data_IF_399720385290
#
_entry.id   IF_399720385290
#
_cell.length_a   1.000
_cell.length_b   1.000
_cell.length_c   1.000
_cell.angle_alpha   90.00
_cell.angle_beta   90.00
_cell.angle_gamma   90.00
#
_symmetry.space_group_name_H-M   'P 1'
#
loop_
_entity.id
_entity.type
_entity.pdbx_description
1 polymer ?
#
# COMPACT_ATOMS: atom_id res chain seq x y z
N UNK A 1 19.01 15.95 5.16
CA UNK A 1 17.41 16.75 4.53
C UNK A 1 16.92 15.05 4.50
N UNK A 2 15.24 15.56 5.15
CA UNK A 2 14.35 14.18 4.81
C UNK A 2 14.07 13.97 3.40
N UNK A 3 13.54 15.14 2.47
CA UNK A 3 13.03 15.15 1.12
C UNK A 3 14.68 14.30 0.70
N UNK A 4 15.61 14.73 0.81
CA UNK A 4 16.84 13.76 -0.31
C UNK A 4 17.15 12.52 0.38
N UNK A 5 16.52 12.04 1.68
CA UNK A 5 16.40 10.46 1.84
C UNK A 5 15.53 9.45 1.23
N UNK A 6 14.50 10.25 0.90
CA UNK A 6 13.37 9.58 0.49
C UNK A 6 13.80 9.64 -1.17
N UNK A 7 14.62 10.89 -1.84
CA UNK A 7 14.64 10.95 -3.39
C UNK A 7 15.85 9.98 -3.83
N UNK A 8 16.73 9.96 -2.53
CA UNK A 8 17.85 8.29 -2.69
C UNK A 8 16.59 7.31 -2.98
N UNK A 9 16.15 6.84 -1.70
CA UNK A 9 15.63 5.67 -2.00
C UNK A 9 14.68 5.19 -3.12
N UNK A 10 14.10 6.17 -3.90
CA UNK A 10 13.38 6.23 -4.82
C UNK A 10 14.09 6.00 -5.85
N UNK A 11 15.39 6.76 -6.13
CA UNK A 11 16.32 6.70 -6.96
C UNK A 11 16.57 5.11 -7.25
N UNK A 12 17.10 4.35 -5.71
CA UNK A 12 17.25 2.54 -5.62
C UNK A 12 16.34 1.74 -5.96
N UNK A 13 15.10 2.41 -6.00
CA UNK A 13 13.85 1.37 -6.65
C UNK A 13 14.08 1.52 -8.48
N UNK A 14 14.17 2.47 -8.06
CA UNK A 14 13.41 2.91 -10.10
C UNK A 14 15.22 2.23 -10.63
N UNK A 15 16.30 1.94 -9.88
CA UNK A 15 17.36 1.26 -10.77
C UNK A 15 17.53 -0.29 -10.56
N UNK A 16 16.91 -0.88 -9.24
CA UNK A 16 16.82 -2.29 -9.37
C UNK A 16 15.20 -2.32 -9.04
N UNK A 17 14.64 -3.14 -9.67
CA UNK A 17 13.25 -3.16 -9.67
C UNK A 17 13.32 -4.50 -8.72
N UNK A 18 13.89 -5.39 -8.10
CA UNK A 18 14.08 -6.65 -7.20
C UNK A 18 13.69 -5.89 -6.05
N UNK A 19 13.86 -4.61 -5.90
CA UNK A 19 13.66 -4.09 -4.36
C UNK A 19 12.30 -4.09 -4.13
N UNK A 20 11.56 -3.99 -5.02
CA UNK A 20 9.69 -3.97 -5.32
C UNK A 20 9.96 -5.45 -4.47
N UNK A 21 10.23 -6.64 -4.15
CA UNK A 21 10.00 -7.60 -3.74
C UNK A 21 10.36 -7.48 -2.13
N UNK A 22 10.65 -6.49 -1.48
CA UNK A 22 11.04 -6.21 -0.34
C UNK A 22 9.62 -5.20 0.43
N UNK A 23 8.73 -5.00 -0.40
CA UNK A 23 7.65 -4.02 0.08
C UNK A 23 6.66 -4.68 0.89
N UNK A 24 6.57 -5.96 1.09
CA UNK A 24 5.40 -6.49 1.93
C UNK A 24 6.39 -6.64 3.21
N UNK A 25 7.68 -7.37 2.96
CA UNK A 25 8.62 -7.15 4.34
C UNK A 25 8.08 -5.88 5.23
N UNK A 26 8.56 -4.69 4.45
CA UNK A 26 8.67 -3.49 5.04
C UNK A 26 7.24 -3.11 5.45
N UNK A 27 5.39 -3.44 4.84
CA UNK A 27 4.79 -3.26 5.31
C UNK A 27 4.47 -3.73 6.70
N UNK A 28 5.20 -5.08 6.70
CA UNK A 28 4.81 -6.34 8.45
C UNK A 28 5.96 -5.43 9.60
N UNK A 29 6.77 -4.52 8.74
CA UNK A 29 7.62 -4.70 9.87
C UNK A 29 6.74 -3.77 11.43
N UNK A 30 7.35 -4.49 12.43
CA UNK A 30 6.97 -3.86 13.67
C UNK A 30 7.26 -2.40 13.89
N UNK A 31 8.08 -1.85 13.27
CA UNK A 31 8.32 -0.22 13.56
C UNK A 31 7.57 0.57 12.74
N UNK A 32 5.94 1.31 13.35
CA UNK A 32 5.55 2.18 12.97
C UNK A 32 6.33 3.28 11.49
N UNK A 33 7.34 3.98 12.30
CA UNK A 33 7.61 4.68 11.54
C UNK A 33 8.45 3.65 9.82
N UNK A 34 8.69 2.43 10.09
CA UNK A 34 9.07 1.98 8.82
C UNK A 34 7.93 1.43 8.13
N UNK A 35 6.95 1.07 7.96
CA UNK A 35 5.10 0.74 7.88
C UNK A 35 4.70 2.47 6.76
N UNK A 36 4.94 3.67 7.36
CA UNK A 36 5.13 4.96 7.37
C UNK A 36 5.78 5.53 6.30
N UNK A 37 6.98 4.98 6.43
CA UNK A 37 8.38 5.35 5.39
C UNK A 37 7.57 4.63 3.95
N UNK A 38 7.47 3.18 3.79
CA UNK A 38 6.59 2.68 2.69
C UNK A 38 5.55 2.92 2.25
N UNK A 39 4.78 3.04 3.30
CA UNK A 39 3.78 4.20 2.25
C UNK A 39 3.84 5.24 1.95
N UNK A 40 4.56 5.87 2.22
CA UNK A 40 5.42 7.28 1.55
C UNK A 40 6.22 6.95 0.44
N UNK A 41 7.14 5.99 -0.02
CA UNK A 41 7.44 5.58 -0.88
C UNK A 41 6.40 5.23 -1.95
N UNK A 42 5.66 4.21 -1.91
CA UNK A 42 4.73 4.19 -2.87
C UNK A 42 4.04 4.97 -3.31
N UNK A 43 3.02 5.87 -2.02
CA UNK A 43 2.63 7.12 -2.85
C UNK A 43 3.35 7.86 -3.95
N UNK A 44 4.49 7.85 -4.01
CA UNK A 44 5.70 8.51 -5.19
C UNK A 44 6.18 7.82 -5.81
N UNK A 45 6.15 6.38 -5.69
CA UNK A 45 6.89 5.45 -6.86
C UNK A 45 5.48 5.21 -7.77
N UNK A 46 4.27 5.53 -7.28
CA UNK A 46 2.95 5.02 -8.45
C UNK A 46 2.93 5.98 -9.44
N UNK A 47 3.75 7.10 -8.87
CA UNK A 47 4.02 8.39 -9.86
C UNK A 47 4.54 8.28 -10.72
N UNK A 48 6.08 8.08 -10.50
CA UNK A 48 7.24 7.81 -11.06
C UNK A 48 7.15 6.29 -11.96
N UNK A 49 6.76 5.32 -10.89
CA UNK A 49 7.23 4.09 -11.88
C UNK A 49 6.08 3.17 -11.45
N UNK A 50 4.83 3.41 -12.07
CA UNK A 50 3.26 2.93 -12.17
C UNK A 50 3.32 1.19 -12.21
N UNK A 51 4.00 0.94 -13.19
CA UNK A 51 4.41 0.22 -13.74
C UNK A 51 5.02 -1.28 -12.99
N UNK A 52 5.67 -0.99 -12.30
CA UNK A 52 6.61 -2.19 -10.82
C UNK A 52 5.62 -1.69 -9.96
N UNK A 53 5.36 -0.73 -9.41
CA UNK A 53 4.43 -0.55 -8.25
C UNK A 53 3.03 -1.16 -8.54
N UNK A 54 2.65 -1.52 -9.56
CA UNK A 54 1.27 -2.63 -9.34
C UNK A 54 1.91 -3.88 -9.69
N UNK A 55 2.61 -4.24 -9.88
CA UNK A 55 3.29 -5.70 -9.79
C UNK A 55 3.18 -5.80 -8.42
N UNK A 56 3.19 -5.11 -7.60
CA UNK A 56 3.18 -5.23 -6.09
C UNK A 56 1.80 -5.66 -5.43
N UNK A 57 0.86 -5.07 -6.25
CA UNK A 57 -0.46 -5.30 -5.66
C UNK A 57 -0.97 -6.75 -5.46
N UNK A 58 -0.68 -7.84 -6.03
CA UNK A 58 -1.30 -9.40 -5.85
C UNK A 58 -0.25 -9.34 -3.95
N UNK A 59 0.35 -9.59 -3.84
CA UNK A 59 1.30 -9.41 -2.75
C UNK A 59 0.49 -8.49 -1.37
N UNK A 60 0.40 -7.11 -1.46
CA UNK A 60 -0.35 -6.46 -0.57
C UNK A 60 -1.99 -7.27 -0.56
N UNK A 61 -2.66 -7.51 -1.64
CA UNK A 61 -3.67 -8.25 -1.32
C UNK A 61 -3.90 -9.19 -0.47
N UNK A 62 -2.64 -10.15 -0.45
CA UNK A 62 -2.89 -11.24 1.09
C UNK A 62 -2.76 -10.23 2.41
N UNK A 63 -2.00 -9.13 2.57
CA UNK A 63 -1.87 -8.82 3.62
C UNK A 63 -3.21 -8.10 3.99
N UNK A 64 -4.73 -7.92 3.33
CA UNK A 64 -5.95 -7.86 3.83
C UNK A 64 -6.26 -8.68 4.70
N UNK A 65 -5.89 -9.95 4.99
CA UNK A 65 -5.84 -10.98 5.69
C UNK A 65 -5.30 -11.25 6.75
N UNK A 66 -4.15 -10.51 6.90
CA UNK A 66 -3.09 -10.66 8.10
C UNK A 66 -3.97 -10.73 9.24
N UNK A 67 -3.61 -11.43 10.54
CA UNK A 67 -4.19 -11.37 11.82
C UNK A 67 -4.11 -9.87 12.43
N UNK A 68 -2.92 -9.61 12.05
CA UNK A 68 -3.11 -7.52 12.88
C UNK A 68 -3.75 -6.37 11.91
N UNK A 69 -4.70 -5.81 12.47
CA UNK A 69 -5.57 -5.17 11.99
C UNK A 69 -4.77 -3.83 11.53
N UNK A 70 -3.66 -3.51 12.45
CA UNK A 70 -3.21 -2.10 11.44
C UNK A 70 -2.22 -2.55 10.47
N UNK A 71 -1.76 -3.57 10.04
CA UNK A 71 -1.36 -4.77 9.13
C UNK A 71 -2.29 -4.43 7.74
N UNK A 72 -3.90 -4.79 8.30
CA UNK A 72 -4.96 -4.78 7.52
C UNK A 72 -5.42 -3.52 7.06
N UNK A 73 -5.56 -2.46 7.78
CA UNK A 73 -5.10 -1.05 7.45
C UNK A 73 -4.74 -0.11 6.55
N UNK A 74 -3.32 -0.80 7.20
CA UNK A 74 -1.93 -0.05 6.07
C UNK A 74 -2.21 -0.82 4.65
N UNK A 75 -2.46 -1.58 4.44
CA UNK A 75 -2.82 -2.69 3.39
C UNK A 75 -3.93 -2.00 2.07
N UNK A 76 -5.16 -1.96 3.10
CA UNK A 76 -6.04 -1.20 2.36
C UNK A 76 -5.74 0.19 2.53
N UNK A 77 -5.28 0.85 2.39
CA UNK A 77 -4.79 2.32 2.46
C UNK A 77 -4.17 2.31 1.28
N UNK A 78 -3.43 1.43 1.31
CA UNK A 78 -2.09 1.70 0.28
C UNK A 78 -2.96 0.77 -1.05
N UNK A 79 -3.13 -0.23 -0.82
CA UNK A 79 -4.31 -0.62 -2.12
C UNK A 79 -5.46 0.65 -3.01
N UNK A 80 -5.98 1.36 -1.78
CA UNK A 80 -6.57 2.79 -2.43
C UNK A 80 -5.65 3.85 -2.83
N UNK A 81 -4.88 3.86 -2.56
CA UNK A 81 -3.47 4.71 -3.22
C UNK A 81 -2.99 4.49 -4.64
N UNK A 82 -2.75 2.66 -4.75
CA UNK A 82 -1.77 2.32 -5.68
C UNK A 82 -2.97 1.47 -6.69
N UNK A 83 -4.20 0.99 -6.36
CA UNK A 83 -5.00 0.02 -7.19
C UNK A 83 -5.84 1.29 -7.82
N UNK A 84 -6.25 -0.10 -8.76
CA UNK A 84 -7.54 0.49 -9.56
C UNK A 84 -8.85 -0.10 -9.13
N UNK A 85 -10.03 -0.28 -9.87
CA UNK A 85 -11.04 -1.18 -9.93
C UNK A 85 -11.23 -2.09 -9.76
N UNK A 86 -10.00 -3.05 -10.27
CA UNK A 86 -10.03 -4.50 -9.76
C UNK A 86 -9.56 -4.83 -8.79
N UNK A 87 -8.84 -4.06 -7.48
CA UNK A 87 -8.95 -4.79 -6.48
C UNK A 87 -10.21 -3.87 -5.61
N UNK A 88 -11.44 -3.36 -5.93
CA UNK A 88 -12.30 -3.09 -5.23
C UNK A 88 -12.99 -4.32 -4.57
N UNK A 89 -13.54 -5.51 -5.35
CA UNK A 89 -14.08 -6.47 -4.66
C UNK A 89 -13.45 -7.10 -3.89
N UNK A 90 -11.90 -6.92 -3.62
CA UNK A 90 -10.99 -6.93 -1.84
C UNK A 90 -11.14 -6.81 -0.99
N UNK A 91 -11.37 -5.25 -1.37
CA UNK A 91 -11.97 -4.03 -0.38
C UNK A 91 -12.94 -4.32 0.02
N UNK A 92 -13.88 -5.01 -0.45
CA UNK A 92 -15.34 -4.81 -0.19
C UNK A 92 -15.32 -5.94 1.03
N UNK A 93 -14.67 -7.20 0.90
CA UNK A 93 -14.84 -7.94 1.80
C UNK A 93 -14.24 -7.60 3.01
N UNK A 94 -13.20 -6.46 3.05
CA UNK A 94 -13.37 -5.77 4.49
C UNK A 94 -14.62 -4.81 5.03
N UNK A 95 -14.88 -4.52 4.13
CA UNK A 95 -15.91 -3.06 4.60
C UNK A 95 -16.65 -3.73 6.19
N UNK A 96 -16.85 -5.11 6.51
CA UNK A 96 -17.59 -5.88 7.78
C UNK A 96 -16.39 -6.18 8.32
N UNK A 97 -15.35 -6.19 7.94
CA UNK A 97 -14.09 -6.13 9.04
C UNK A 97 -14.55 -6.03 11.04
N UNK A 98 -14.13 -6.73 11.55
CA UNK A 98 -14.12 -6.94 12.97
C UNK A 98 -13.74 -5.48 13.95
N UNK A 99 -12.57 -4.96 13.25
CA UNK A 99 -11.76 -3.87 13.60
C UNK A 99 -12.79 -2.39 12.91
N UNK A 100 -12.76 -1.61 13.97
CA UNK A 100 -13.95 -0.84 13.24
C UNK A 100 -12.77 0.42 12.41
N UNK A 101 -11.67 0.59 12.54
CA UNK A 101 -10.75 1.34 11.88
C UNK A 101 -10.53 0.62 9.99
N UNK A 102 -10.22 -0.67 9.82
CA UNK A 102 -10.08 -1.71 8.57
C UNK A 102 -11.52 -1.23 8.43
N UNK A 103 -12.37 -1.13 8.51
CA UNK A 103 -13.80 -1.02 7.80
C UNK A 103 -13.64 0.76 6.96
N UNK A 104 -13.16 1.66 8.21
CA UNK A 104 -13.36 3.23 7.72
C UNK A 104 -12.38 2.94 6.44
N UNK A 105 -11.20 2.24 6.71
CA UNK A 105 -9.99 2.67 5.91
C UNK A 105 -10.25 1.98 4.62
N UNK A 106 -11.20 0.66 4.13
CA UNK A 106 -11.58 0.02 3.44
C UNK A 106 -12.31 0.87 2.56
N UNK A 107 -13.34 1.70 2.98
CA UNK A 107 -14.12 2.13 2.36
C UNK A 107 -14.27 3.68 1.99
N UNK A 108 -12.86 4.30 2.73
CA UNK A 108 -12.06 5.64 2.12
C UNK A 108 -11.43 5.01 0.80
N UNK A 109 -10.59 3.48 0.85
CA UNK A 109 -9.99 3.57 -0.16
C UNK A 109 -10.83 2.71 -1.52
N UNK A 110 -12.08 2.20 -1.41
CA UNK A 110 -13.29 1.90 -2.69
C UNK A 110 -13.29 3.90 -2.84
N UNK A 111 -13.98 4.40 -2.48
CA UNK A 111 -14.26 6.14 -3.03
C UNK A 111 -12.99 6.65 -3.18
N UNK A 112 -12.09 6.45 -2.94
CA UNK A 112 -11.32 7.19 -3.54
C UNK A 112 -10.62 6.12 -4.80
N UNK A 113 -10.60 5.22 -5.06
CA UNK A 113 -10.70 4.25 -5.79
C UNK A 113 -11.25 4.92 -7.48
N UNK A 114 -12.79 4.80 -7.17
CA UNK A 114 -14.01 5.44 -7.28
C UNK A 114 -13.87 6.60 -7.89
N UNK A 115 -13.23 7.76 -7.47
CA UNK A 115 -13.18 8.94 -7.79
C UNK A 115 -12.13 8.94 -9.03
N UNK A 116 -11.20 8.27 -9.32
CA UNK A 116 -10.45 7.81 -10.21
C UNK A 116 -10.53 7.67 -11.27
N UNK A 117 -11.78 6.72 -11.27
CA UNK A 117 -12.21 6.18 -12.01
C UNK A 117 -12.95 6.73 -13.60
#
# INVERSE_FOLDING_TARGET
MEGGLLDNIIDMFKHDKNLYELVTELMTDERMRVRIGVTALLETLILEDPENVKKTIPRILFLLKHENPVIRGDAAYILGTIGDVEVVPSLQEIISDENENVRIIAKEAIEDIQAKA
#
